data_IF_076749029539
#
_entry.id   IF_076749029539
#
_cell.length_a   1.000
_cell.length_b   1.000
_cell.length_c   1.000
_cell.angle_alpha   90.00
_cell.angle_beta   90.00
_cell.angle_gamma   90.00
#
_symmetry.space_group_name_H-M   'P 1'
#
loop_
_entity.id
_entity.type
_entity.pdbx_description
1 polymer ?
#
# COMPACT_ATOMS: atom_id res chain seq x y z
N UNK A 1 -17.49 -7.45 14.19
CA UNK A 1 -17.11 -6.40 13.49
C UNK A 1 -15.79 -6.40 13.18
N UNK A 2 -14.85 -7.42 11.78
CA UNK A 2 -13.65 -7.46 11.85
C UNK A 2 -12.81 -6.41 11.83
N UNK A 3 -12.04 -5.73 12.46
CA UNK A 3 -11.18 -5.21 12.61
C UNK A 3 -10.08 -5.70 11.60
N UNK A 4 -9.88 -5.38 10.31
CA UNK A 4 -8.42 -5.54 9.47
C UNK A 4 -7.70 -4.44 9.91
N UNK A 5 -6.62 -5.58 10.87
CA UNK A 5 -5.47 -5.37 11.27
C UNK A 5 -4.86 -5.28 9.76
N UNK A 6 -3.67 -4.27 9.92
CA UNK A 6 -2.60 -4.49 9.17
C UNK A 6 -1.85 -6.01 9.01
N UNK A 7 -1.72 -6.92 10.62
CA UNK A 7 -1.34 -8.19 10.17
C UNK A 7 -2.51 -9.48 9.20
N UNK A 8 -3.31 -9.04 8.82
CA UNK A 8 -4.24 -9.67 8.37
C UNK A 8 -3.95 -9.73 7.17
N UNK A 9 -3.58 -8.22 6.80
CA UNK A 9 -3.75 -7.63 5.29
C UNK A 9 -2.20 -8.05 4.82
N UNK A 10 -1.11 -7.95 5.28
CA UNK A 10 -0.10 -8.36 5.15
C UNK A 10 -0.27 -9.89 4.93
N UNK A 11 -0.75 -10.72 5.46
CA UNK A 11 -1.05 -12.25 4.98
C UNK A 11 -1.19 -12.50 3.85
N UNK A 12 -2.72 -11.05 3.37
CA UNK A 12 -3.49 -11.33 2.07
C UNK A 12 -2.25 -11.02 0.97
N UNK A 13 -1.49 -9.83 1.32
CA UNK A 13 -0.29 -9.56 0.51
C UNK A 13 0.90 -10.69 0.26
N UNK A 14 1.20 -10.83 1.05
CA UNK A 14 2.31 -12.08 1.33
C UNK A 14 1.53 -12.86 0.01
N UNK A 15 0.33 -13.86 0.06
CA UNK A 15 0.11 -14.54 -0.93
C UNK A 15 -0.13 -14.23 -2.18
N UNK A 16 -0.76 -13.23 -2.01
CA UNK A 16 -1.17 -12.21 -3.51
C UNK A 16 -0.15 -11.57 -4.41
N UNK A 17 0.68 -11.28 -3.60
CA UNK A 17 2.27 -10.12 -4.42
C UNK A 17 2.73 -10.82 -5.42
N UNK A 18 2.69 -12.08 -5.01
CA UNK A 18 3.42 -13.42 -6.84
C UNK A 18 2.98 -13.25 -8.36
N UNK A 19 1.56 -13.07 -7.84
CA UNK A 19 0.30 -12.80 -8.77
C UNK A 19 0.31 -11.96 -9.47
N UNK A 20 1.23 -10.85 -8.93
CA UNK A 20 1.30 -9.40 -9.86
C UNK A 20 2.21 -9.16 -10.65
N UNK A 21 2.09 -8.34 -11.67
CA UNK A 21 3.19 -8.32 -12.69
C UNK A 21 4.20 -7.63 -12.13
N UNK A 22 4.07 -6.47 -10.73
CA UNK A 22 5.07 -5.84 -10.14
C UNK A 22 5.87 -6.35 -8.81
N UNK A 23 5.44 -8.10 -8.65
CA UNK A 23 5.88 -8.64 -8.24
C UNK A 23 6.47 -9.31 -8.14
N UNK A 24 6.69 -9.63 -9.74
CA UNK A 24 7.82 -10.45 -10.32
C UNK A 24 9.30 -10.03 -10.27
N UNK A 25 9.78 -10.90 -9.59
CA UNK A 25 11.61 -10.55 -9.54
C UNK A 25 11.79 -9.13 -8.39
N UNK A 26 10.67 -9.12 -7.14
CA UNK A 26 10.72 -8.12 -6.55
C UNK A 26 10.19 -8.86 -5.30
N UNK A 27 10.98 -8.85 -3.91
CA UNK A 27 11.18 -9.67 -2.80
C UNK A 27 9.75 -8.92 -1.74
N UNK A 28 9.12 -9.57 -1.13
CA UNK A 28 8.08 -9.09 -0.41
C UNK A 28 8.17 -8.56 0.80
N UNK A 29 9.61 -8.01 1.07
CA UNK A 29 10.28 -7.45 2.20
C UNK A 29 10.19 -6.00 1.76
N UNK A 30 10.61 -6.00 0.05
CA UNK A 30 10.55 -4.54 -0.23
C UNK A 30 8.59 -4.14 -0.52
N UNK A 31 8.28 -5.01 -1.05
CA UNK A 31 6.96 -4.59 -1.12
C UNK A 31 6.09 -4.08 0.04
N UNK A 32 6.31 -5.03 0.90
CA UNK A 32 5.69 -4.99 2.69
C UNK A 32 5.76 -3.60 2.92
N UNK A 33 6.77 -2.88 2.92
CA UNK A 33 7.08 -1.61 3.44
C UNK A 33 5.97 -0.41 2.38
N UNK A 34 5.69 -1.25 1.26
CA UNK A 34 4.74 -0.13 0.20
C UNK A 34 3.01 -0.62 0.55
N UNK A 35 3.09 -1.69 0.68
CA UNK A 35 1.69 -2.32 1.19
C UNK A 35 1.89 -1.38 2.49
N UNK A 36 2.31 -1.58 3.72
CA UNK A 36 2.18 -0.68 4.83
C UNK A 36 1.82 1.20 4.88
N UNK A 37 2.85 1.29 3.62
CA UNK A 37 2.50 2.94 3.48
C UNK A 37 1.40 3.25 2.97
N UNK A 38 0.69 2.37 1.97
CA UNK A 38 -0.68 2.35 1.08
C UNK A 38 -1.80 2.42 2.14
N UNK A 39 -1.50 1.35 3.25
CA UNK A 39 -2.69 1.09 4.07
C UNK A 39 -2.45 2.35 4.74
N UNK A 40 -1.16 3.20 5.41
CA UNK A 40 -1.56 4.02 6.25
C UNK A 40 -1.89 5.42 5.90
N UNK A 41 -1.67 5.27 4.15
CA UNK A 41 -1.82 6.76 4.37
C UNK A 41 -3.61 6.77 3.75
N UNK A 42 -3.97 5.65 3.55
CA UNK A 42 -5.58 5.31 3.50
C UNK A 42 -6.53 5.80 4.29
N UNK A 43 -5.72 5.39 5.88
CA UNK A 43 -6.06 6.16 6.79
C UNK A 43 -6.23 6.98 6.95
N UNK A 44 -4.94 8.03 7.15
CA UNK A 44 -4.24 9.27 7.50
C UNK A 44 -5.37 10.26 5.60
N UNK A 45 -5.60 9.82 5.18
CA UNK A 45 -6.01 10.56 4.05
C UNK A 45 -7.43 10.42 3.66
N UNK A 46 -8.48 9.88 4.53
CA UNK A 46 -10.14 9.46 4.38
C UNK A 46 -10.49 10.33 3.29
N UNK A 47 -11.14 9.99 2.08
CA UNK A 47 -12.38 10.56 1.10
C UNK A 47 -11.21 11.38 0.21
N UNK A 48 -9.87 11.39 0.28
CA UNK A 48 -8.92 11.52 -1.15
C UNK A 48 -8.86 10.65 -2.06
N UNK A 49 -8.28 10.75 -3.24
CA UNK A 49 -7.81 10.31 -4.39
C UNK A 49 -6.80 9.81 -4.24
N UNK A 50 -6.54 8.39 -4.66
CA UNK A 50 -5.16 8.34 -5.05
C UNK A 50 -3.87 9.15 -5.61
N UNK A 51 -4.39 9.95 -6.48
CA UNK A 51 -3.86 10.91 -7.92
C UNK A 51 -3.50 12.00 -6.64
N UNK A 52 -4.27 12.91 -6.28
CA UNK A 52 -4.12 13.50 -5.29
C UNK A 52 -3.05 13.54 -4.30
N UNK A 53 -2.85 11.92 -3.47
CA UNK A 53 -2.06 11.89 -2.30
C UNK A 53 -0.66 11.41 -3.02
N UNK A 54 -0.88 10.70 -4.09
CA UNK A 54 0.60 10.10 -4.64
C UNK A 54 1.60 10.74 -4.71
N UNK A 55 1.32 12.50 -4.99
CA UNK A 55 2.84 13.45 -5.56
C UNK A 55 3.14 13.29 -3.93
N UNK A 56 2.83 13.59 -2.79
CA UNK A 56 3.15 13.79 -2.03
C UNK A 56 3.90 12.59 -1.08
N UNK A 57 2.64 11.36 -0.95
CA UNK A 57 3.71 10.16 -1.08
C UNK A 57 4.85 9.51 -1.36
N UNK A 58 4.98 10.06 -2.32
CA UNK A 58 6.31 9.60 -3.24
C UNK A 58 7.34 10.86 -2.70
N UNK A 59 7.03 11.89 -2.10
CA UNK A 59 8.45 12.66 -2.36
C UNK A 59 8.30 12.67 -0.42
N UNK A 60 7.56 11.86 0.37
CA UNK A 60 7.76 11.49 1.77
C UNK A 60 8.67 10.36 1.32
N UNK A 61 8.47 9.25 0.82
CA UNK A 61 9.28 8.17 0.22
C UNK A 61 10.60 7.79 0.74
N UNK A 62 11.29 8.81 0.18
CA UNK A 62 12.69 8.95 0.34
C UNK A 62 13.52 9.23 1.59
N UNK A 63 12.12 9.48 2.52
CA UNK A 63 12.49 9.86 4.04
C UNK A 63 11.60 8.59 5.35
N UNK A 64 11.44 7.59 4.62
CA UNK A 64 10.62 6.79 4.77
C UNK A 64 11.65 5.34 5.83
N UNK A 65 12.07 5.54 7.27
CA UNK A 65 12.90 4.01 7.22
C UNK A 65 12.14 2.84 7.11
N UNK A 66 11.17 2.11 6.62
CA UNK A 66 11.20 1.12 6.58
C UNK A 66 11.25 1.05 5.26
N UNK A 67 11.56 2.15 4.33
CA UNK A 67 11.51 1.90 2.61
C UNK A 67 12.75 0.63 2.62
N UNK A 68 13.69 -0.03 2.98
CA UNK A 68 15.01 -0.21 2.75
C UNK A 68 15.60 0.10 2.22
N UNK A 69 15.75 -0.85 0.64
CA UNK A 69 16.90 -0.44 -0.83
C UNK A 69 15.75 -0.11 -1.48
N UNK A 70 14.48 -0.63 -1.55
CA UNK A 70 12.74 -0.20 -2.15
C UNK A 70 12.68 1.26 -2.84
N UNK A 71 12.81 1.23 -4.37
CA UNK A 71 12.67 2.43 -4.74
C UNK A 71 10.84 3.20 -4.89
N UNK A 72 10.39 3.67 -4.58
CA UNK A 72 8.89 4.58 -5.00
C UNK A 72 8.32 3.38 -6.18
N UNK A 73 9.34 3.75 -7.20
CA UNK A 73 8.55 3.27 -8.95
C UNK A 73 7.91 1.79 -8.35
N UNK A 74 9.09 1.07 -7.52
CA UNK A 74 8.90 -0.31 -7.74
C UNK A 74 7.47 -0.43 -6.16
N UNK A 75 7.43 0.09 -5.38
CA UNK A 75 6.50 -0.13 -4.27
C UNK A 75 5.34 0.62 -4.47
N UNK A 76 5.11 1.46 -5.56
CA UNK A 76 3.98 2.67 -5.77
C UNK A 76 3.04 1.46 -5.67
N UNK A 77 3.03 0.79 -6.71
CA UNK A 77 1.87 -0.18 -7.39
C UNK A 77 1.33 -0.81 -5.91
N UNK A 78 2.15 -1.43 -5.84
CA UNK A 78 1.79 -2.03 -4.15
C UNK A 78 0.82 -0.94 -2.73
N UNK A 79 1.75 0.39 -2.85
CA UNK A 79 1.10 1.23 -2.09
C UNK A 79 -0.54 1.93 -2.85
N UNK A 80 -0.57 1.95 -4.08
CA UNK A 80 -1.79 2.15 -4.20
C UNK A 80 -2.74 0.84 -4.55
N UNK A 81 -2.29 -0.21 -4.76
CA UNK A 81 -3.31 -1.53 -4.32
C UNK A 81 -3.34 -1.56 -2.36
N UNK A 82 -2.70 -1.67 -2.12
CA UNK A 82 -3.51 -1.41 -0.42
C UNK A 82 -4.30 -0.10 -0.05
N UNK A 83 -4.24 0.92 -0.33
CA UNK A 83 -5.03 1.91 -0.53
C UNK A 83 -6.23 1.99 -1.11
N UNK A 84 -6.58 1.52 -2.59
CA UNK A 84 -7.27 0.81 -3.53
C UNK A 84 -8.30 0.02 -2.66
N UNK A 85 -7.48 -0.96 -2.28
CA UNK A 85 -8.47 -2.01 -1.01
C UNK A 85 -8.97 -1.27 0.27
N UNK A 86 -8.18 -0.43 0.87
CA UNK A 86 -9.07 0.60 1.62
C UNK A 86 -10.21 1.34 1.58
N UNK A 87 -9.75 1.64 0.46
CA UNK A 87 -10.46 2.94 0.26
C UNK A 87 -11.99 2.55 -0.50
N UNK A 88 -11.64 1.27 -1.31
CA UNK A 88 -12.96 0.44 -1.71
C UNK A 88 -14.02 -0.30 -0.81
N UNK A 89 -13.17 -0.60 0.54
CA UNK A 89 -13.94 -1.07 1.61
C UNK A 89 -15.17 0.33 1.77
N UNK A 90 -14.41 1.49 2.12
CA UNK A 90 -15.14 2.73 2.54
C UNK A 90 -16.31 3.30 1.66
N UNK A 91 -16.33 2.75 0.52
CA UNK A 91 -17.23 3.17 -0.54
C UNK A 91 -19.32 1.97 -0.74
N UNK A 92 -19.23 1.28 0.37
CA UNK A 92 -20.08 0.66 0.50
C UNK A 92 -21.46 1.04 1.35
N UNK A 93 -21.35 2.34 1.68
CA UNK A 93 -22.72 2.40 2.13
C UNK A 93 -23.77 4.08 1.43
N UNK A 94 -24.44 3.40 0.28
CA UNK A 94 -25.89 4.33 0.12
C UNK A 94 -26.93 2.82 -0.49
#
# INVERSE_FOLDING_TARGET
MANTTWTDEDKFWRDSYGTRPYGEGIDYNVLEGGYRYGYDAATRYPGKSWTDVEPHLQRDWDGYEHRGESTWQQVKEAARDAWERMTGRHSSTT
#
